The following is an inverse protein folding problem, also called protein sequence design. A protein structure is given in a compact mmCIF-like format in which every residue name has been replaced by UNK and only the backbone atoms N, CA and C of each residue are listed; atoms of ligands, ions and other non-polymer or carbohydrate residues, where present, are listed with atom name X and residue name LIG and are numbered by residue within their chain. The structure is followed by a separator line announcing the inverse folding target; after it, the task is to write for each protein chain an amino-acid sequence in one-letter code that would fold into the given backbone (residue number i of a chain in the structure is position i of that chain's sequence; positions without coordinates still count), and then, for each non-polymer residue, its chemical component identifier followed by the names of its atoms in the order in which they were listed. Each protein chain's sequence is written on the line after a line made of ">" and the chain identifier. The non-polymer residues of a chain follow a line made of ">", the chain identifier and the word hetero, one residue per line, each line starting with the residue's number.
data_IF_872710277984
#
_entry.id   IF_872710277984
#
_cell.length_a   1.000
_cell.length_b   1.000
_cell.length_c   1.000
_cell.angle_alpha   90.00
_cell.angle_beta   90.00
_cell.angle_gamma   90.00
#
_symmetry.space_group_name_H-M   'P 1'
#
loop_
_entity.id
_entity.type
_entity.pdbx_description
1 polymer ?
#
# COMPACT_ATOMS: atom_id res chain seq x y z
N UNK A 1 -21.72 5.54 -21.77
CA UNK A 1 -21.53 6.62 -21.22
C UNK A 1 -21.96 8.00 -20.85
N UNK A 2 -21.86 8.68 -20.16
CA UNK A 2 -22.67 9.38 -20.07
C UNK A 2 -22.62 10.62 -20.66
N UNK A 3 -23.32 12.02 -20.86
CA UNK A 3 -22.73 13.29 -21.70
C UNK A 3 -21.49 13.76 -20.93
N UNK A 4 -20.93 14.27 -21.78
CA UNK A 4 -19.90 14.72 -21.38
C UNK A 4 -18.71 14.19 -20.37
N UNK A 5 -18.68 13.35 -20.04
CA UNK A 5 -18.15 12.35 -19.69
C UNK A 5 -17.13 11.41 -19.93
N UNK A 6 -15.92 10.93 -20.82
CA UNK A 6 -14.79 9.92 -20.80
C UNK A 6 -14.53 8.92 -19.67
N UNK A 7 -15.18 8.75 -18.61
CA UNK A 7 -14.85 7.81 -17.68
C UNK A 7 -16.01 7.08 -17.39
N UNK A 8 -15.48 5.75 -17.63
CA UNK A 8 -16.19 4.17 -17.79
C UNK A 8 -17.53 4.54 -16.32
N UNK A 9 -18.42 3.79 -16.74
CA UNK A 9 -19.26 3.38 -16.09
C UNK A 9 -20.29 2.04 -15.69
N UNK A 10 -20.51 2.09 -14.38
CA UNK A 10 -20.61 0.47 -13.85
C UNK A 10 -22.40 0.70 -13.37
N UNK A 11 -22.67 -0.16 -13.73
CA UNK A 11 -24.10 -0.86 -13.70
C UNK A 11 -23.96 -2.04 -12.04
N UNK A 12 -24.56 -1.77 -11.15
CA UNK A 12 -24.85 -2.77 -9.91
C UNK A 12 -26.24 -3.21 -9.72
N UNK A 13 -26.50 -4.18 -9.91
CA UNK A 13 -27.37 -4.97 -9.95
C UNK A 13 -27.39 -5.95 -8.22
N UNK A 14 -27.89 -5.14 -7.74
CA UNK A 14 -28.35 -5.94 -5.90
C UNK A 14 -29.69 -5.81 -5.53
N UNK A 15 -30.03 -7.61 -4.98
CA UNK A 15 -30.79 -8.21 -4.56
C UNK A 15 -30.92 -9.00 -3.59
N UNK A 16 -31.79 -8.70 -2.23
CA UNK A 16 -31.26 -9.80 -1.42
C UNK A 16 -32.24 -11.32 -1.68
N UNK A 17 -33.21 -11.27 -2.52
CA UNK A 17 -33.69 -12.07 -3.39
C UNK A 17 -33.10 -13.40 -4.29
N UNK A 18 -31.98 -13.03 -4.00
CA UNK A 18 -31.07 -14.00 -5.38
C UNK A 18 -31.84 -15.71 -5.50
N UNK A 19 -32.07 -15.76 -6.92
CA UNK A 19 -32.25 -17.33 -6.66
C UNK A 19 -31.02 -18.34 -6.54
N UNK A 20 -31.89 -19.64 -5.69
CA UNK A 20 -30.37 -20.09 -5.17
C UNK A 20 -29.09 -20.78 -5.82
N UNK A 21 -29.50 -20.71 -7.33
CA UNK A 21 -28.20 -20.99 -8.46
C UNK A 21 -27.33 -19.45 -8.03
N UNK A 22 -27.38 -18.68 -7.71
CA UNK A 22 -26.84 -16.73 -7.63
C UNK A 22 -26.41 -16.94 -6.18
N UNK A 23 -27.33 -17.43 -5.05
CA UNK A 23 -26.63 -17.03 -3.57
C UNK A 23 -25.03 -17.47 -3.51
N UNK A 24 -24.51 -16.35 -3.20
CA UNK A 24 -22.43 -16.67 -2.48
C UNK A 24 -22.02 -16.31 -3.81
N UNK A 25 -22.90 -15.84 -5.09
CA UNK A 25 -21.88 -15.66 -6.37
C UNK A 25 -22.33 -14.03 -6.67
N UNK A 26 -21.20 -13.90 -7.58
CA UNK A 26 -21.03 -12.73 -8.17
C UNK A 26 -20.74 -12.53 -9.86
N UNK A 27 -21.29 -12.39 -10.47
CA UNK A 27 -21.58 -12.24 -11.84
C UNK A 27 -20.83 -10.57 -12.65
N UNK A 28 -20.07 -10.57 -12.88
CA UNK A 28 -19.49 -9.59 -13.36
C UNK A 28 -19.12 -9.61 -15.04
N UNK A 29 -19.76 -8.84 -15.99
CA UNK A 29 -20.03 -8.77 -17.03
C UNK A 29 -19.08 -6.94 -17.61
N UNK A 30 -18.60 -7.21 -18.61
CA UNK A 30 -17.84 -6.64 -19.21
C UNK A 30 -18.50 -6.08 -20.74
N UNK A 31 -18.85 -4.89 -20.60
CA UNK A 31 -20.09 -4.51 -21.79
C UNK A 31 -19.22 -3.50 -22.35
N UNK A 32 -17.97 -3.07 -22.31
CA UNK A 32 -17.54 -2.26 -22.48
C UNK A 32 -16.87 -2.26 -24.17
N UNK A 33 -16.88 -3.36 -24.96
CA UNK A 33 -17.27 -3.41 -26.03
C UNK A 33 -18.41 -3.64 -26.86
N UNK A 34 -19.20 -3.81 -26.11
CA UNK A 34 -20.49 -4.02 -26.34
C UNK A 34 -21.14 -2.29 -26.32
N UNK A 35 -20.78 -1.50 -27.59
CA UNK A 35 -21.45 -0.56 -28.16
C UNK A 35 -21.29 -0.23 -29.79
N UNK A 36 -22.44 1.02 -29.86
CA UNK A 36 -22.44 1.28 -31.31
C UNK A 36 -21.93 2.44 -31.23
N UNK A 37 -21.42 3.07 -32.51
CA UNK A 37 -20.60 4.49 -33.01
C UNK A 37 -21.68 5.07 -33.16
N UNK A 38 -22.18 6.64 -32.49
CA UNK A 38 -22.71 7.18 -33.12
C UNK A 38 -21.93 7.95 -34.27
N UNK A 39 -23.03 8.43 -35.02
CA UNK A 39 -22.74 9.31 -36.59
C UNK A 39 -22.12 10.39 -36.46
N UNK A 40 -23.18 10.95 -35.36
CA UNK A 40 -22.48 12.36 -35.24
C UNK A 40 -22.13 12.41 -33.52
N UNK A 41 -21.10 12.77 -32.66
CA UNK A 41 -20.73 13.32 -31.22
C UNK A 41 -21.78 13.94 -31.04
N UNK A 42 -22.38 13.60 -29.72
CA UNK A 42 -23.49 14.54 -28.46
C UNK A 42 -22.18 14.65 -27.77
N UNK A 43 -21.46 16.17 -27.80
CA UNK A 43 -20.49 16.59 -26.91
C UNK A 43 -18.88 15.18 -26.63
N UNK A 44 -18.83 14.80 -25.74
CA UNK A 44 -17.70 13.90 -25.69
C UNK A 44 -18.56 12.29 -25.64
N UNK A 45 -19.52 12.35 -25.88
CA UNK A 45 -20.12 11.04 -26.16
C UNK A 45 -20.24 10.64 -27.63
N UNK A 46 -19.83 9.46 -27.80
CA UNK A 46 -18.93 9.05 -28.96
C UNK A 46 -19.66 7.88 -29.81
N UNK A 47 -20.64 7.09 -28.31
CA UNK A 47 -21.38 5.55 -28.85
C UNK A 47 -22.57 5.80 -27.83
N UNK A 48 -23.21 4.82 -28.29
CA UNK A 48 -24.60 3.87 -27.46
C UNK A 48 -24.66 2.81 -27.32
N UNK A 49 -25.64 2.38 -26.67
CA UNK A 49 -25.73 1.13 -26.43
C UNK A 49 -27.10 0.88 -26.85
N UNK A 50 -27.43 0.02 -28.02
CA UNK A 50 -28.67 -0.14 -28.74
C UNK A 50 -29.72 -0.84 -28.22
N UNK A 51 -31.01 -0.84 -28.79
CA UNK A 51 -32.23 -1.80 -28.19
C UNK A 51 -31.02 -3.37 -28.65
N UNK A 52 -30.43 -3.73 -29.58
CA UNK A 52 -29.82 -4.85 -29.62
C UNK A 52 -29.02 -5.49 -28.89
N UNK A 53 -28.04 -4.69 -28.70
CA UNK A 53 -26.93 -4.82 -27.56
C UNK A 53 -27.07 -4.69 -26.32
N UNK A 54 -28.58 -4.14 -25.88
CA UNK A 54 -28.86 -4.29 -24.71
C UNK A 54 -29.20 -5.60 -24.43
N UNK A 55 -30.31 -6.49 -25.27
CA UNK A 55 -30.33 -7.72 -25.06
C UNK A 55 -29.27 -8.63 -25.29
N UNK A 56 -28.31 -8.36 -26.16
CA UNK A 56 -27.12 -9.28 -25.81
C UNK A 56 -26.54 -8.88 -24.27
N UNK A 57 -26.83 -7.48 -24.05
CA UNK A 57 -26.29 -7.67 -22.29
C UNK A 57 -26.67 -8.35 -21.12
N UNK A 58 -28.61 -8.56 -21.71
CA UNK A 58 -29.27 -9.17 -20.88
C UNK A 58 -28.87 -10.93 -21.05
N UNK A 59 -29.35 -10.97 -22.15
CA UNK A 59 -28.54 -12.67 -22.69
C UNK A 59 -27.56 -13.19 -22.00
N UNK A 60 -26.53 -12.40 -22.08
CA UNK A 60 -25.19 -12.53 -21.19
C UNK A 60 -25.62 -12.88 -19.68
N UNK A 61 -26.15 -11.84 -19.00
CA UNK A 61 -26.72 -11.84 -17.61
C UNK A 61 -27.86 -13.31 -17.63
N UNK A 62 -28.45 -13.51 -18.28
CA UNK A 62 -29.60 -14.86 -18.14
C UNK A 62 -29.18 -16.17 -18.27
N UNK A 63 -27.63 -16.05 -19.13
CA UNK A 63 -26.54 -17.10 -19.47
C UNK A 63 -26.00 -17.49 -18.64
N UNK A 64 -25.84 -16.83 -17.43
CA UNK A 64 -24.98 -17.30 -15.86
C UNK A 64 -23.41 -17.22 -16.41
N UNK A 65 -23.74 -18.50 -16.07
CA UNK A 65 -22.24 -19.51 -16.16
C UNK A 65 -21.84 -20.28 -17.40
N UNK A 66 -23.25 -20.38 -18.28
CA UNK A 66 -22.74 -20.88 -19.80
C UNK A 66 -22.84 -19.25 -20.61
N UNK A 67 -22.31 -17.85 -20.07
CA UNK A 67 -22.37 -17.16 -20.72
C UNK A 67 -20.82 -17.15 -21.14
N UNK A 68 -20.49 -16.54 -22.73
CA UNK A 68 -19.13 -16.13 -23.03
C UNK A 68 -17.94 -15.52 -22.42
N UNK A 69 -17.06 -16.61 -21.70
CA UNK A 69 -16.23 -16.01 -21.01
C UNK A 69 -15.38 -14.71 -21.24
N UNK A 70 -15.40 -14.37 -22.33
CA UNK A 70 -14.53 -13.38 -22.55
C UNK A 70 -15.52 -11.62 -22.59
N UNK A 71 -17.34 -11.93 -22.13
CA UNK A 71 -18.02 -10.75 -21.75
C UNK A 71 -18.23 -10.49 -19.95
N UNK A 72 -18.23 -12.28 -19.82
CA UNK A 72 -19.15 -12.79 -18.42
C UNK A 72 -18.48 -13.66 -17.57
N UNK A 73 -18.10 -13.12 -16.57
CA UNK A 73 -17.76 -13.96 -15.56
C UNK A 73 -18.26 -14.51 -14.09
N UNK A 74 -18.19 -15.56 -13.26
CA UNK A 74 -19.26 -15.97 -12.17
C UNK A 74 -17.92 -15.76 -11.17
N UNK A 75 -17.62 -15.60 -10.47
CA UNK A 75 -17.00 -15.84 -9.17
C UNK A 75 -17.50 -16.41 -7.56
N UNK A 76 -17.27 -16.68 -6.81
CA UNK A 76 -17.64 -16.56 -5.36
C UNK A 76 -17.00 -15.36 -4.79
N UNK A 77 -18.31 -15.07 -3.61
CA UNK A 77 -18.24 -13.73 -2.87
C UNK A 77 -16.96 -13.69 -2.51
N UNK A 78 -16.38 -15.04 -1.60
CA UNK A 78 -15.44 -15.11 -0.79
C UNK A 78 -14.18 -14.67 -1.83
N UNK A 79 -13.85 -15.50 -3.48
CA UNK A 79 -12.86 -14.73 -4.11
C UNK A 79 -12.38 -13.06 -4.38
N UNK A 80 -13.37 -12.17 -3.85
CA UNK A 80 -13.28 -10.89 -3.77
C UNK A 80 -13.02 -10.16 -2.19
N UNK A 81 -13.51 -11.31 -1.25
CA UNK A 81 -12.35 -10.79 -0.04
C UNK A 81 -10.80 -11.23 0.55
N UNK A 82 -10.97 -9.87 1.59
CA UNK A 82 -9.53 -9.64 2.06
C UNK A 82 -9.85 -9.64 3.30
N UNK A 83 -8.61 -10.06 3.75
CA UNK A 83 -8.43 -9.76 5.29
C UNK A 83 -7.33 -8.09 5.06
N UNK A 84 -7.82 -7.09 5.93
CA UNK A 84 -7.36 -5.96 6.00
C UNK A 84 -6.29 -5.92 7.31
N UNK A 85 -5.45 -6.57 7.62
CA UNK A 85 -4.43 -6.28 7.82
C UNK A 85 -2.88 -5.61 8.18
N UNK A 86 -2.82 -5.13 9.23
CA UNK A 86 -1.62 -4.32 10.14
C UNK A 86 -0.54 -5.08 10.22
N UNK A 87 0.24 -4.66 9.02
CA UNK A 87 1.89 -4.84 9.34
C UNK A 87 2.71 -4.01 10.27
N UNK A 88 3.55 -4.35 10.99
CA UNK A 88 4.15 -3.63 11.58
C UNK A 88 5.32 -4.10 11.77
N UNK A 89 6.38 -2.32 12.21
CA UNK A 89 7.88 -2.85 12.22
C UNK A 89 8.39 -2.01 13.34
N UNK A 90 9.41 -2.60 13.81
CA UNK A 90 10.28 -2.21 14.85
C UNK A 90 10.74 -0.55 14.85
N UNK A 91 10.51 -0.03 15.75
CA UNK A 91 11.47 1.06 16.07
C UNK A 91 12.96 1.36 15.67
N UNK A 92 13.66 1.67 15.29
CA UNK A 92 15.69 1.40 15.27
C UNK A 92 15.59 3.28 15.41
N UNK A 93 16.26 3.49 16.28
CA UNK A 93 17.10 4.62 16.58
C UNK A 93 18.39 4.76 16.92
N UNK A 94 19.01 5.71 16.03
CA UNK A 94 20.46 6.47 16.74
C UNK A 94 20.28 7.49 17.48
N UNK A 95 21.39 7.63 18.59
CA UNK A 95 21.39 8.46 19.76
C UNK A 95 22.63 9.12 18.86
N UNK A 96 22.66 10.20 19.43
CA UNK A 96 23.63 11.80 19.32
C UNK A 96 23.75 12.21 20.16
N UNK A 97 24.76 12.13 21.43
CA UNK A 97 25.04 13.37 22.21
C UNK A 97 26.26 13.69 22.54
N UNK A 98 26.59 15.31 22.33
CA UNK A 98 27.35 16.28 21.84
C UNK A 98 27.21 17.21 23.21
N UNK A 99 28.14 17.62 23.65
CA UNK A 99 27.86 19.09 24.50
C UNK A 99 27.48 20.27 23.87
N UNK A 100 27.72 20.27 22.81
CA UNK A 100 26.93 21.45 22.01
C UNK A 100 25.35 21.40 22.14
N UNK A 101 24.84 19.89 22.00
CA UNK A 101 23.49 19.32 22.15
C UNK A 101 22.86 19.45 23.63
N UNK A 102 23.92 19.28 24.59
CA UNK A 102 23.55 19.40 25.87
C UNK A 102 23.11 20.86 26.52
N UNK A 103 24.18 21.58 25.98
CA UNK A 103 23.85 23.41 25.97
C UNK A 103 22.53 24.08 25.25
N UNK A 104 22.29 23.27 24.44
CA UNK A 104 21.02 23.61 23.44
C UNK A 104 19.68 23.39 24.34
N UNK A 105 19.78 22.03 24.75
CA UNK A 105 19.03 21.53 25.99
C UNK A 105 18.65 22.28 27.22
N UNK A 106 19.68 22.66 27.75
CA UNK A 106 20.17 23.33 28.58
C UNK A 106 19.39 24.81 29.01
N UNK A 107 19.66 25.39 27.30
CA UNK A 107 18.72 26.75 27.04
C UNK A 107 17.35 26.61 26.68
N UNK A 108 17.08 25.63 25.96
CA UNK A 108 15.29 25.70 25.98
C UNK A 108 14.26 25.15 26.83
N UNK A 109 14.85 24.29 27.92
CA UNK A 109 14.70 23.52 29.26
C UNK A 109 14.67 23.54 30.57
N UNK A 110 15.85 24.37 30.85
CA UNK A 110 16.08 24.55 32.32
C UNK A 110 15.90 23.42 33.23
N UNK A 111 15.96 22.07 32.67
CA UNK A 111 16.23 21.00 33.60
C UNK A 111 17.61 20.87 33.93
N UNK A 112 18.07 21.03 35.00
CA UNK A 112 19.63 21.13 35.22
C UNK A 112 20.20 19.73 35.48
N UNK A 113 18.87 18.90 36.61
CA UNK A 113 19.47 17.55 36.70
C UNK A 113 19.48 16.76 35.44
N UNK A 114 18.23 16.89 34.19
CA UNK A 114 19.08 16.53 33.36
C UNK A 114 20.10 16.59 32.66
N UNK A 115 20.91 17.69 32.71
CA UNK A 115 21.65 18.53 31.74
C UNK A 115 23.01 17.83 32.58
N UNK A 116 22.55 17.37 34.43
CA UNK A 116 23.87 17.21 34.98
C UNK A 116 24.13 15.63 34.74
N UNK A 117 22.97 14.91 34.31
CA UNK A 117 23.18 13.45 34.38
C UNK A 117 24.01 13.43 32.39
N UNK A 118 23.37 14.41 31.69
CA UNK A 118 23.70 14.21 30.23
C UNK A 118 25.77 14.47 30.51
N UNK A 119 25.76 15.25 30.91
CA UNK A 119 27.80 15.92 31.19
C UNK A 119 28.02 14.92 31.61
N UNK A 120 27.84 14.25 32.76
CA UNK A 120 28.18 12.44 33.30
C UNK A 120 28.33 11.63 32.17
N UNK A 121 27.46 11.74 31.18
CA UNK A 121 27.79 10.71 29.79
C UNK A 121 29.17 10.93 29.12
N UNK A 122 28.99 12.36 28.71
CA UNK A 122 29.95 12.44 27.90
C UNK A 122 31.08 12.58 28.82
N UNK A 123 31.13 12.81 30.03
CA UNK A 123 32.44 12.52 30.40
C UNK A 123 32.55 11.17 30.64
N UNK A 124 32.28 10.55 30.77
CA UNK A 124 31.92 8.79 30.81
C UNK A 124 32.69 8.29 28.77
N UNK A 125 32.07 8.38 27.85
CA UNK A 125 31.51 8.16 26.91
C UNK A 125 32.08 9.26 25.46
N UNK A 126 32.77 10.27 26.04
CA UNK A 126 32.67 11.71 25.12
C UNK A 126 31.44 12.05 24.27
N UNK A 127 32.24 12.50 23.16
CA UNK A 127 30.96 12.99 22.48
C UNK A 127 30.69 11.94 21.76
N UNK A 128 29.45 11.22 21.41
CA UNK A 128 29.66 10.05 20.82
C UNK A 128 28.24 9.74 19.79
N UNK A 129 27.88 8.82 18.65
CA UNK A 129 26.75 8.39 18.10
C UNK A 129 27.02 6.90 18.64
N UNK A 130 25.89 6.61 19.17
CA UNK A 130 25.35 5.03 19.46
C UNK A 130 24.27 4.58 18.57
N UNK A 131 24.49 3.91 18.44
CA UNK A 131 23.07 2.52 17.52
C UNK A 131 22.18 1.56 18.32
N UNK A 132 22.65 2.02 19.62
CA UNK A 132 21.81 1.15 20.68
C UNK A 132 21.32 2.24 21.87
N UNK A 133 20.07 2.31 21.10
CA UNK A 133 19.02 3.40 22.08
C UNK A 133 18.86 2.84 23.76
N UNK A 134 19.02 1.25 23.66
CA UNK A 134 18.46 0.57 24.70
C UNK A 134 20.16 0.81 25.88
N UNK A 135 20.97 0.22 25.40
CA UNK A 135 22.24 0.23 25.85
C UNK A 135 22.39 2.02 26.80
N UNK A 136 22.04 2.73 25.60
CA UNK A 136 22.45 3.93 26.03
C UNK A 136 21.05 4.86 27.40
N UNK A 137 19.62 4.31 26.65
CA UNK A 137 19.04 4.78 27.85
C UNK A 137 19.48 3.70 29.71
N UNK A 138 20.14 2.68 29.49
CA UNK A 138 20.54 1.75 30.26
C UNK A 138 21.78 2.80 31.31
N UNK A 139 22.57 3.16 30.73
CA UNK A 139 23.72 3.66 31.06
C UNK A 139 22.91 5.56 31.61
N UNK A 140 22.51 5.55 31.35
CA UNK A 140 21.30 6.71 31.97
C UNK A 140 20.97 6.81 32.42
N UNK A 141 20.17 5.65 33.02
CA UNK A 141 19.53 5.51 34.20
C UNK A 141 20.75 5.34 35.05
N UNK A 142 21.38 4.45 35.00
CA UNK A 142 23.11 4.39 35.90
C UNK A 142 23.47 5.42 36.33
N UNK A 143 23.51 6.27 35.73
CA UNK A 143 24.27 7.59 36.18
C UNK A 143 23.30 8.74 36.60
N UNK A 144 21.76 8.60 36.29
CA UNK A 144 20.78 9.47 36.87
C UNK A 144 20.77 8.82 38.36
N UNK A 145 20.70 7.74 38.86
CA UNK A 145 20.65 7.07 40.12
C UNK A 145 21.98 7.49 40.74
N UNK A 146 22.98 7.46 40.54
CA UNK A 146 24.72 8.00 40.92
C UNK A 146 24.41 9.70 41.10
N UNK A 147 24.21 10.30 40.36
CA UNK A 147 24.01 12.06 40.54
C UNK A 147 22.35 12.19 41.77
N UNK A 148 21.80 11.33 42.16
CA UNK A 148 20.34 11.71 42.49
C UNK A 148 19.29 11.97 41.86
N UNK A 149 19.17 12.08 40.76
CA UNK A 149 18.39 12.51 39.81
C UNK A 149 17.23 11.54 39.33
N UNK A 150 15.79 11.95 39.80
CA UNK A 150 14.80 11.40 39.40
C UNK A 150 15.12 10.86 38.03
N UNK A 151 14.87 9.79 36.96
CA UNK A 151 14.02 10.00 35.77
C UNK A 151 12.64 9.34 35.90
N UNK A 152 11.88 10.87 35.61
CA UNK A 152 10.61 10.23 35.42
C UNK A 152 10.45 9.85 33.34
N UNK A 153 9.07 9.54 33.08
CA UNK A 153 8.68 9.22 32.01
C UNK A 153 8.67 10.71 31.01
N UNK A 154 8.25 11.95 31.28
CA UNK A 154 8.69 12.91 30.83
C UNK A 154 10.22 13.21 31.03
N UNK A 155 11.30 13.28 31.65
CA UNK A 155 12.16 13.15 31.74
C UNK A 155 12.88 12.18 30.50
N UNK A 156 12.52 10.87 30.48
CA UNK A 156 13.10 9.85 29.68
C UNK A 156 12.63 10.16 27.83
N UNK A 157 11.15 10.69 28.02
CA UNK A 157 10.86 11.36 26.69
C UNK A 157 11.83 12.24 25.99
N UNK A 158 12.09 13.34 26.79
CA UNK A 158 12.36 14.34 26.52
C UNK A 158 13.82 14.19 26.28
N UNK A 159 14.82 13.27 26.58
CA UNK A 159 16.10 12.71 26.25
C UNK A 159 15.90 12.01 25.12
N UNK A 160 15.33 11.29 24.94
CA UNK A 160 14.75 10.36 23.58
C UNK A 160 13.98 11.68 22.57
N UNK A 161 13.59 12.23 22.64
CA UNK A 161 13.30 12.89 21.80
C UNK A 161 14.17 14.25 20.96
N UNK A 162 14.99 14.64 22.31
CA UNK A 162 15.88 15.85 21.98
C UNK A 162 17.22 15.04 21.32
N UNK A 163 18.02 14.02 21.58
CA UNK A 163 19.11 13.31 21.55
C UNK A 163 19.27 11.84 20.78
N UNK A 164 17.80 11.57 20.11
CA UNK A 164 17.49 10.34 19.00
C UNK A 164 17.13 10.78 17.61
N UNK A 165 17.28 10.30 16.68
CA UNK A 165 16.88 9.90 15.62
C UNK A 165 16.35 8.58 14.83
N UNK A 166 15.57 8.32 14.12
CA UNK A 166 14.90 7.25 13.58
C UNK A 166 16.48 7.31 12.52
N UNK A 167 17.04 5.80 12.40
CA UNK A 167 17.71 5.09 12.04
C UNK A 167 17.66 3.86 11.47
N UNK A 168 17.20 3.17 10.51
CA UNK A 168 17.48 1.62 9.79
C UNK A 168 18.69 0.95 10.81
N UNK A 169 20.20 1.75 10.93
CA UNK A 169 21.16 0.91 11.84
C UNK A 169 21.08 0.40 13.07
N UNK A 170 20.05 1.38 13.17
CA UNK A 170 19.74 1.91 14.76
C UNK A 170 19.41 0.29 15.51
N UNK A 171 19.65 -0.36 16.75
CA UNK A 171 18.96 -1.85 17.35
C UNK A 171 17.74 -1.57 17.25
N UNK A 172 16.62 -2.63 17.22
CA UNK A 172 15.83 -2.77 17.89
C UNK A 172 15.43 -1.90 19.23
N UNK A 173 14.49 -0.72 19.21
CA UNK A 173 13.86 -0.07 20.83
C UNK A 173 13.20 -1.26 21.34
N UNK A 174 13.06 -1.57 22.96
CA UNK A 174 12.67 -2.08 23.71
C UNK A 174 11.42 -1.52 24.49
N UNK A 175 10.33 -1.70 24.46
CA UNK A 175 9.47 -0.95 26.00
C UNK A 175 10.04 -1.75 26.82
N UNK A 176 9.21 -1.36 28.24
CA UNK A 176 9.44 -1.59 29.68
C UNK A 176 9.20 -2.99 29.42
N UNK A 177 8.75 -3.85 28.89
CA UNK A 177 8.46 -5.10 29.34
C UNK A 177 9.30 -5.75 28.27
N UNK A 178 9.93 -5.50 27.09
CA UNK A 178 11.41 -6.13 26.65
C UNK A 178 10.40 -6.54 24.90
N UNK A 179 9.86 -5.78 24.89
CA UNK A 179 9.41 -5.97 23.19
C UNK A 179 9.16 -5.10 22.24
N UNK A 180 9.74 -5.24 20.91
CA UNK A 180 9.73 -4.30 20.44
C UNK A 180 8.98 -3.17 20.36
N UNK A 181 9.32 -1.86 20.41
CA UNK A 181 8.46 -0.56 20.14
C UNK A 181 8.15 -0.18 18.57
N UNK A 182 6.73 0.09 18.79
CA UNK A 182 6.59 -0.26 17.16
C UNK A 182 6.51 1.20 16.49
N UNK A 183 7.13 1.08 15.26
CA UNK A 183 7.13 2.50 14.34
C UNK A 183 6.27 3.23 13.80
N UNK A 184 5.74 4.09 14.74
CA UNK A 184 4.28 4.76 14.31
C UNK A 184 4.42 5.28 12.36
N UNK A 185 5.55 5.14 12.08
CA UNK A 185 5.67 5.68 10.59
C UNK A 185 5.86 4.79 9.88
N UNK A 186 6.35 3.56 9.55
CA UNK A 186 6.32 2.66 9.37
C UNK A 186 5.46 1.42 9.10
N UNK A 187 3.80 2.22 9.51
CA UNK A 187 2.70 1.37 9.82
C UNK A 187 2.31 1.36 8.44
N UNK A 188 2.09 0.25 8.26
CA UNK A 188 1.48 -0.51 6.65
C UNK A 188 0.27 -1.49 6.98
N UNK A 189 -0.93 -1.46 5.88
CA UNK A 189 -1.49 -1.78 5.91
C UNK A 189 -1.67 -3.24 4.74
N UNK A 190 -1.79 -4.45 4.69
CA UNK A 190 -2.05 -5.43 3.92
C UNK A 190 -3.05 -6.18 3.81
N UNK A 191 -3.57 -6.37 2.01
CA UNK A 191 -4.63 -6.70 1.90
C UNK A 191 -4.44 -8.05 1.69
N UNK A 192 -4.75 -9.53 2.16
CA UNK A 192 -4.79 -10.44 2.67
C UNK A 192 -5.63 -11.58 1.73
N UNK A 193 -5.38 -12.25 0.86
CA UNK A 193 -6.93 -12.93 -0.03
C UNK A 193 -7.47 -13.59 1.45
N UNK A 194 -8.49 -14.11 1.65
CA UNK A 194 -9.50 -14.85 2.05
C UNK A 194 -9.23 -16.53 1.89
N UNK A 195 -8.85 -16.41 0.31
CA UNK A 195 -8.44 -18.00 0.08
C UNK A 195 -7.03 -18.31 0.27
N UNK A 196 -6.40 -17.30 0.68
CA UNK A 196 -4.64 -17.26 0.30
C UNK A 196 -4.97 -19.00 1.52
N UNK A 197 -3.95 -19.81 0.72
CA UNK A 197 -3.68 -21.19 1.80
C UNK A 197 -2.65 -20.86 3.11
N UNK A 198 -3.08 -21.03 4.01
CA UNK A 198 -2.47 -21.16 5.39
C UNK A 198 -3.09 -19.92 5.75
N UNK A 199 -3.96 -19.22 5.31
CA UNK A 199 -4.51 -17.84 5.66
C UNK A 199 -3.55 -16.61 6.26
N UNK A 200 -3.43 -15.89 7.37
CA UNK A 200 -2.93 -14.36 7.33
C UNK A 200 -1.54 -14.89 7.76
N UNK A 201 -0.85 -16.10 8.61
CA UNK A 201 0.25 -16.17 9.09
C UNK A 201 1.42 -16.70 7.79
N UNK A 202 0.60 -17.62 6.70
CA UNK A 202 1.21 -17.65 5.89
C UNK A 202 1.24 -16.98 4.77
N UNK A 203 0.62 -16.03 4.58
CA UNK A 203 0.49 -14.91 3.80
C UNK A 203 2.30 -14.29 4.36
N UNK A 204 2.10 -13.94 5.58
CA UNK A 204 3.32 -12.95 6.60
C UNK A 204 4.22 -14.12 6.40
N UNK A 205 4.48 -15.45 6.22
CA UNK A 205 5.94 -15.95 6.34
C UNK A 205 6.29 -16.14 5.14
N UNK A 206 5.41 -16.26 3.70
CA UNK A 206 5.82 -16.50 2.27
C UNK A 206 6.04 -14.86 1.74
N UNK A 207 4.87 -14.34 1.87
CA UNK A 207 5.20 -12.88 1.03
C UNK A 207 5.58 -11.83 1.66
N UNK A 208 5.78 -11.57 3.20
CA UNK A 208 6.33 -10.21 3.89
C UNK A 208 8.12 -10.89 4.42
N UNK A 209 7.22 -11.21 5.07
CA UNK A 209 8.60 -11.68 6.00
C UNK A 209 10.46 -11.88 4.75
N UNK A 210 10.22 -12.81 4.14
CA UNK A 210 11.68 -12.51 3.28
C UNK A 210 12.13 -11.09 2.91
N UNK A 211 10.77 -10.09 2.85
CA UNK A 211 11.62 -8.24 2.63
C UNK A 211 11.61 -7.47 3.68
N UNK A 212 10.69 -8.12 4.54
CA UNK A 212 10.43 -7.29 6.42
C UNK A 212 10.90 -8.67 7.03
N UNK A 213 11.86 -9.07 7.28
CA UNK A 213 12.10 -10.02 8.49
C UNK A 213 12.10 -9.77 10.06
N UNK A 214 11.91 -8.21 9.97
CA UNK A 214 11.58 -7.72 11.55
C UNK A 214 10.59 -7.27 12.04
N UNK A 215 9.51 -7.62 10.94
CA UNK A 215 8.08 -7.33 11.09
C UNK A 215 7.15 -7.82 11.43
N UNK A 216 5.62 -7.60 11.76
CA UNK A 216 4.69 -8.84 12.59
C UNK A 216 3.29 -7.95 11.92
N UNK A 217 2.60 -9.23 11.99
CA UNK A 217 1.06 -9.00 11.78
C UNK A 217 0.13 -8.51 12.77
N UNK A 218 -0.41 -7.45 13.72
CA UNK A 218 -1.47 -7.66 14.05
C UNK A 218 -2.99 -8.17 13.75
N UNK A 219 -2.96 -9.19 14.25
CA UNK A 219 -4.04 -10.17 14.08
C UNK A 219 -5.66 -9.83 14.22
N UNK A 220 -5.10 -8.88 15.53
CA UNK A 220 -6.26 -8.28 16.46
C UNK A 220 -7.13 -7.31 15.51
N UNK A 221 -5.92 -6.22 14.88
CA UNK A 221 -6.86 -5.49 13.95
C UNK A 221 -7.14 -5.58 12.45
N UNK A 222 -7.27 -7.19 12.06
CA UNK A 222 -7.87 -7.27 11.06
C UNK A 222 -9.10 -7.77 10.87
N UNK A 223 -9.25 -6.86 9.64
CA UNK A 223 -10.63 -6.35 8.89
C UNK A 223 -11.23 -7.14 8.16
N UNK A 224 -12.80 -8.13 7.71
CA UNK A 224 -12.85 -8.25 6.46
C UNK A 224 -13.36 -7.11 5.49
N UNK A 225 -12.68 -7.18 4.39
CA UNK A 225 -13.32 -6.50 3.55
C UNK A 225 -13.62 -7.28 1.80
N UNK A 226 -14.19 -6.25 0.82
CA UNK A 226 -14.41 -6.85 -0.57
C UNK A 226 -13.94 -5.86 -1.36
N UNK A 227 -13.13 -6.33 -2.38
CA UNK A 227 -12.75 -5.39 -3.33
C UNK A 227 -13.41 -6.48 -4.53
N UNK A 228 -13.72 -5.63 -5.69
CA UNK A 228 -14.55 -5.88 -6.89
C UNK A 228 -13.22 -4.85 -8.27
N UNK A 229 -12.26 -6.13 -8.79
CA UNK A 229 -11.61 -5.63 -9.54
C UNK A 229 -11.89 -6.04 -11.03
N UNK A 230 -12.53 -5.19 -11.64
CA UNK A 230 -12.74 -5.52 -13.18
C UNK A 230 -11.04 -5.74 -14.28
N UNK A 231 -10.67 -4.64 -13.57
CA UNK A 231 -8.82 -4.77 -14.69
C UNK A 231 -8.79 -6.23 -14.40
N UNK A 232 -8.48 -6.74 -13.05
CA UNK A 232 -8.18 -7.79 -13.55
C UNK A 232 -8.18 -9.21 -13.49
N UNK A 233 -9.52 -9.23 -13.83
CA UNK A 233 -10.35 -10.28 -14.63
C UNK A 233 -10.18 -10.23 -15.94
N UNK A 234 -10.50 -8.78 -16.49
CA UNK A 234 -11.20 -8.49 -17.98
C UNK A 234 -9.89 -7.92 -18.81
N UNK A 235 -8.67 -7.16 -17.89
CA UNK A 235 -7.37 -7.55 -18.48
C UNK A 235 -6.93 -8.21 -19.78
N UNK A 236 -6.82 -7.37 -21.08
CA UNK A 236 -6.36 -7.62 -22.27
C UNK A 236 -5.05 -7.22 -22.62
N UNK A 237 -4.13 -8.06 -22.23
CA UNK A 237 -2.64 -7.46 -22.57
C UNK A 237 -2.32 -6.57 -23.53
N UNK A 238 -1.83 -5.55 -23.77
CA UNK A 238 -1.65 -5.16 -25.45
C UNK A 238 -0.23 -6.09 -26.02
N UNK A 239 -1.01 -6.33 -27.24
CA UNK A 239 0.21 -6.98 -28.26
C UNK A 239 1.11 -5.82 -28.51
N UNK A 240 2.06 -5.55 -28.00
CA UNK A 240 2.98 -5.09 -28.52
C UNK A 240 3.52 -5.53 -29.68
N UNK A 241 3.68 -5.10 -31.00
CA UNK A 241 3.97 -5.47 -32.53
C UNK A 241 5.37 -4.87 -32.39
N UNK A 242 6.10 -6.10 -32.99
CA UNK A 242 7.84 -6.23 -33.48
C UNK A 242 7.96 -5.12 -33.75
N UNK A 243 9.33 -4.46 -33.29
CA UNK A 243 9.61 -3.47 -33.98
C UNK A 243 10.22 -3.46 -35.43
N UNK A 244 10.21 -4.65 -35.91
CA UNK A 244 10.56 -4.85 -37.41
C UNK A 244 9.48 -4.87 -38.17
N UNK A 245 8.00 -5.27 -37.45
CA UNK A 245 6.84 -4.86 -38.45
C UNK A 245 6.40 -3.54 -38.58
N UNK A 246 6.59 -2.77 -36.92
CA UNK A 246 6.27 -1.30 -37.61
C UNK A 246 7.39 -0.76 -38.37
N UNK A 247 9.06 -0.81 -38.53
CA UNK A 247 9.82 -0.33 -39.50
C UNK A 247 9.38 -0.51 -40.77
N UNK A 248 8.38 -2.09 -41.22
CA UNK A 248 8.67 -2.08 -42.49
C UNK A 248 6.99 -1.59 -42.79
N UNK A 249 5.72 -1.43 -41.99
CA UNK A 249 5.13 -0.22 -42.37
C UNK A 249 5.79 1.20 -42.53
N UNK A 250 6.46 2.00 -41.33
CA UNK A 250 7.08 2.85 -42.02
C UNK A 250 7.64 3.12 -43.39
N UNK A 251 8.37 2.17 -44.04
CA UNK A 251 8.92 2.04 -44.74
C UNK A 251 8.04 2.13 -46.13
N UNK A 252 7.00 1.14 -46.03
CA UNK A 252 5.59 1.45 -46.56
C UNK A 252 5.19 2.68 -47.23
N UNK A 253 4.98 3.13 -46.22
CA UNK A 253 4.49 4.30 -46.01
C UNK A 253 4.97 5.83 -47.04
N UNK A 254 6.55 5.26 -46.27
CA UNK A 254 7.16 6.03 -47.20
C UNK A 254 7.66 6.28 -48.53
N UNK A 255 7.44 4.89 -49.19
CA UNK A 255 7.35 3.97 -50.58
C UNK A 255 6.43 4.93 -51.02
N UNK A 256 5.44 4.88 -50.19
CA UNK A 256 3.73 5.02 -51.15
C UNK A 256 3.64 6.81 -51.22
N UNK A 257 4.22 7.60 -50.02
CA UNK A 257 4.39 9.32 -50.07
C UNK A 257 5.53 9.32 -51.18
N UNK A 258 6.81 8.84 -51.82
CA UNK A 258 7.30 9.40 -52.23
C UNK A 258 7.05 10.02 -53.75
N UNK A 259 6.07 9.27 -54.05
CA UNK A 259 5.21 9.51 -55.47
C UNK A 259 4.40 10.82 -55.15
N UNK A 260 4.04 11.09 -54.02
CA UNK A 260 2.91 12.62 -53.70
C UNK A 260 3.87 14.02 -53.51
N UNK A 261 5.34 13.33 -52.78
CA UNK A 261 5.86 14.77 -52.77
C UNK A 261 6.55 15.24 -54.26
N UNK A 262 7.09 14.29 -55.10
CA UNK A 262 7.51 14.74 -56.21
C UNK A 262 6.34 14.98 -56.97
N UNK A 263 4.87 15.54 -56.92
CA UNK A 263 4.02 15.67 -57.61
C UNK A 263 3.63 17.50 -57.01
N UNK A 264 4.38 17.36 -55.95
CA UNK A 264 4.37 19.28 -55.55
C UNK A 264 4.98 20.10 -56.18
#
# INVERSE_FOLDING_TARGET
>A
MFYNKGISTYLWIVTNKKEDKRKGYIQLIDASELKASLRKNVGEKNCEITPKIRRQIIDLYLAYKDADSKYSMVFKNEEFGYYSATVNRPLRLKVEVSTDRIELLRNQLKDEGVVEVLNKYCEDQGDAISYDFNDFMEHITHISAKCGVKLTAKRKKLIRDFFSAVDEKGSIVLDAKGQPELDKNLKDTEKIPLLYESGIDGYWENEIRPYLPDSWIDKESAVIGYELSFMKYFYKPLVVREPKDIIADIQNIETDTDGLLASI
#
